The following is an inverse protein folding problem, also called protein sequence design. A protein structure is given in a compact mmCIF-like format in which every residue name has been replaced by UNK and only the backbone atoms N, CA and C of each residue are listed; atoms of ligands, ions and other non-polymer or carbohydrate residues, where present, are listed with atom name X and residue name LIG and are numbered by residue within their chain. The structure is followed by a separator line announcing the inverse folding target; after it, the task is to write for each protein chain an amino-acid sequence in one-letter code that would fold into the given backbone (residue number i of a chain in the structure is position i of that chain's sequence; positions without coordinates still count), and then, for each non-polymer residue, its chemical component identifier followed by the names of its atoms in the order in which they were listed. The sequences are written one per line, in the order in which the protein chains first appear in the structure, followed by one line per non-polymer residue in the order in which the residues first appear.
data_IF_751074038281
#
_entry.id   IF_751074038281
#
_cell.length_a   1.000
_cell.length_b   1.000
_cell.length_c   1.000
_cell.angle_alpha   90.00
_cell.angle_beta   90.00
_cell.angle_gamma   90.00
#
_symmetry.space_group_name_H-M   'P 1'
#
loop_
_entity.id
_entity.type
_entity.pdbx_description
1 polymer ?
#
# COMPACT_ATOMS: atom_id res chain seq x y z
N UNK A 1 -46.55 54.44 40.72
CA UNK A 1 -45.76 53.77 39.61
C UNK A 1 -44.32 52.56 39.98
N UNK A 2 -44.41 51.26 39.18
CA UNK A 2 -44.48 51.02 37.91
C UNK A 2 -43.78 49.14 37.64
N UNK A 3 -45.25 49.16 37.00
CA UNK A 3 -45.06 47.60 35.90
C UNK A 3 -44.41 46.84 36.56
N UNK A 4 -45.25 45.33 36.95
CA UNK A 4 -44.67 44.14 36.88
C UNK A 4 -44.34 43.82 35.19
N UNK A 5 -42.96 42.74 35.37
CA UNK A 5 -42.47 41.90 34.14
C UNK A 5 -41.86 41.06 35.03
N UNK A 6 -42.79 39.52 34.33
CA UNK A 6 -42.80 38.15 34.54
C UNK A 6 -41.56 37.71 33.87
N UNK A 7 -40.08 37.26 33.74
CA UNK A 7 -39.38 36.77 33.66
C UNK A 7 -40.04 35.44 32.88
N UNK A 8 -40.53 35.61 31.71
CA UNK A 8 -40.30 33.90 30.94
C UNK A 8 -39.65 32.89 30.89
N UNK A 9 -39.30 31.39 31.68
CA UNK A 9 -38.77 30.63 31.87
C UNK A 9 -38.66 29.86 30.33
N UNK A 10 -37.74 30.25 29.75
CA UNK A 10 -37.70 28.77 28.43
C UNK A 10 -36.74 27.33 29.37
N UNK A 11 -37.91 26.75 29.22
CA UNK A 11 -37.15 25.36 29.21
C UNK A 11 -35.54 24.73 28.41
N UNK A 12 -34.97 24.95 29.61
CA UNK A 12 -33.40 24.48 28.80
C UNK A 12 -33.67 22.93 28.38
N UNK A 13 -33.75 22.25 27.45
CA UNK A 13 -33.78 20.91 27.53
C UNK A 13 -32.04 20.36 27.38
N UNK A 14 -32.38 19.66 28.36
CA UNK A 14 -30.78 19.21 28.63
C UNK A 14 -30.64 17.78 27.65
N UNK A 15 -29.75 18.37 26.43
CA UNK A 15 -29.04 17.97 25.49
C UNK A 15 -28.03 16.73 26.59
N UNK A 16 -28.08 15.89 26.71
CA UNK A 16 -26.50 15.34 27.28
C UNK A 16 -26.18 14.77 25.73
N UNK A 17 -25.34 15.39 25.43
CA UNK A 17 -24.75 14.88 24.63
C UNK A 17 -23.14 14.25 25.04
N UNK A 18 -23.79 13.28 24.61
CA UNK A 18 -22.49 11.97 25.10
C UNK A 18 -20.92 12.19 23.56
N UNK A 19 -20.45 12.83 24.14
CA UNK A 19 -18.89 12.81 23.06
C UNK A 19 -18.31 11.52 23.96
N UNK A 20 -18.67 10.15 22.66
CA UNK A 20 -18.08 8.80 22.14
C UNK A 20 -16.86 10.14 22.10
N UNK A 21 -15.51 9.73 22.92
CA UNK A 21 -14.02 9.95 22.23
C UNK A 21 -14.16 9.14 21.00
N UNK A 22 -14.41 9.73 19.82
CA UNK A 22 -13.89 9.43 18.89
C UNK A 22 -12.39 8.88 19.19
N UNK A 23 -12.32 7.39 19.06
CA UNK A 23 -10.66 6.87 19.78
C UNK A 23 -9.92 7.24 18.07
N UNK A 24 -8.48 8.08 18.36
CA UNK A 24 -7.99 8.55 17.20
C UNK A 24 -6.88 7.45 17.58
N UNK A 25 -7.37 6.25 16.72
CA UNK A 25 -6.72 4.68 15.96
C UNK A 25 -6.31 5.67 15.08
N UNK A 26 -4.84 5.41 13.96
CA UNK A 26 -4.04 6.10 13.46
C UNK A 26 -3.04 6.23 14.32
N UNK A 27 -1.89 5.75 15.28
CA UNK A 27 -0.63 5.63 14.80
C UNK A 27 -0.45 5.14 13.16
N UNK A 28 -0.04 5.68 12.21
CA UNK A 28 0.54 5.50 11.30
C UNK A 28 1.90 4.92 12.26
N UNK A 29 2.14 3.65 12.17
CA UNK A 29 3.51 2.71 12.59
C UNK A 29 4.55 2.81 11.12
N UNK A 30 4.96 3.70 11.30
CA UNK A 30 6.07 4.02 9.68
C UNK A 30 7.05 3.14 10.05
N UNK A 31 7.08 1.95 9.94
CA UNK A 31 8.15 0.81 9.50
C UNK A 31 9.65 1.69 9.09
N UNK A 32 10.97 1.57 9.95
CA UNK A 32 12.03 1.91 9.18
C UNK A 32 13.27 0.42 8.86
N UNK A 33 14.10 1.24 8.01
CA UNK A 33 15.19 -0.39 7.83
C UNK A 33 15.61 -1.15 9.26
N UNK A 34 15.66 -0.13 10.62
CA UNK A 34 16.33 -0.48 11.41
C UNK A 34 14.98 -1.26 12.48
N UNK A 35 14.07 -1.31 11.88
CA UNK A 35 13.14 -2.17 12.69
C UNK A 35 13.17 -3.96 11.90
N UNK A 36 13.36 -3.43 10.97
CA UNK A 36 14.13 -4.86 10.49
C UNK A 36 15.68 -5.65 10.66
N UNK A 37 16.40 -4.43 10.34
CA UNK A 37 17.98 -5.25 10.52
C UNK A 37 17.81 -5.60 12.09
N UNK A 38 17.66 -7.03 12.65
CA UNK A 38 17.02 -7.75 13.31
C UNK A 38 18.87 -7.95 14.38
N UNK A 39 19.67 -7.97 13.43
CA UNK A 39 21.20 -8.26 14.24
C UNK A 39 22.12 -6.70 14.19
N UNK A 40 21.43 -5.51 13.55
CA UNK A 40 21.99 -4.71 13.88
C UNK A 40 23.75 -4.47 12.83
N UNK A 41 23.34 -5.09 11.77
CA UNK A 41 24.87 -5.35 11.20
C UNK A 41 24.79 -4.15 9.75
N UNK A 42 23.94 -3.55 9.61
CA UNK A 42 23.15 -2.78 8.24
C UNK A 42 22.64 -3.10 7.50
N UNK A 43 22.70 -4.24 6.81
CA UNK A 43 22.23 -5.28 5.80
C UNK A 43 21.32 -6.02 6.01
N UNK A 44 19.90 -5.97 5.08
CA UNK A 44 18.74 -6.78 5.34
C UNK A 44 18.97 -8.18 4.31
N UNK A 45 18.92 -9.39 5.36
CA UNK A 45 18.89 -10.59 4.68
C UNK A 45 17.58 -10.83 3.90
N UNK A 46 17.15 -12.01 3.20
CA UNK A 46 15.90 -12.09 3.11
C UNK A 46 15.15 -12.83 3.98
N UNK A 47 15.57 -13.27 5.11
CA UNK A 47 15.17 -13.59 6.47
C UNK A 47 14.73 -12.81 6.78
N UNK A 48 15.42 -11.59 7.09
CA UNK A 48 14.43 -9.98 7.71
C UNK A 48 13.96 -10.01 7.26
N UNK A 49 13.52 -9.28 5.97
CA UNK A 49 12.49 -8.93 4.87
C UNK A 49 11.42 -9.73 5.17
N UNK A 50 11.42 -11.13 5.08
CA UNK A 50 10.46 -12.01 5.15
C UNK A 50 9.87 -11.73 6.61
N UNK A 51 10.42 -11.56 7.69
CA UNK A 51 10.55 -11.93 8.91
C UNK A 51 9.10 -10.27 8.78
N UNK A 52 9.96 -9.13 8.56
CA UNK A 52 9.62 -7.68 8.85
C UNK A 52 8.13 -7.25 7.95
N UNK A 53 7.83 -8.53 6.58
CA UNK A 53 6.47 -8.42 5.96
C UNK A 53 5.47 -8.97 6.54
N UNK A 54 6.45 -9.89 7.22
CA UNK A 54 5.36 -10.97 8.20
C UNK A 54 4.52 -10.15 9.33
N UNK A 55 5.55 -9.44 10.43
CA UNK A 55 5.29 -8.42 10.82
C UNK A 55 4.41 -7.62 11.14
N UNK A 56 4.41 -6.88 9.72
CA UNK A 56 3.82 -5.48 9.07
C UNK A 56 2.59 -5.91 8.89
N UNK A 57 1.98 -7.47 8.78
CA UNK A 57 0.76 -7.68 8.20
C UNK A 57 0.52 -7.52 6.89
N UNK A 58 1.16 -6.59 6.14
CA UNK A 58 1.22 -6.10 4.64
C UNK A 58 0.66 -7.06 3.79
N UNK A 59 0.99 -8.70 3.85
CA UNK A 59 0.55 -9.83 3.34
C UNK A 59 -1.02 -9.80 3.51
N UNK A 60 -1.30 -9.81 4.55
CA UNK A 60 -2.76 -10.28 5.23
C UNK A 60 -3.51 -8.94 4.84
N UNK A 61 -3.00 -7.90 4.77
CA UNK A 61 -3.75 -6.73 3.99
C UNK A 61 -4.12 -6.60 2.56
N UNK A 62 -2.91 -7.53 2.00
CA UNK A 62 -3.20 -7.72 0.39
C UNK A 62 -4.48 -8.93 0.16
N UNK A 63 -3.69 -9.51 0.86
CA UNK A 63 -4.78 -10.95 1.02
C UNK A 63 -6.07 -10.77 1.52
N UNK A 64 -7.18 -10.70 0.70
CA UNK A 64 -8.16 -10.37 1.52
C UNK A 64 -9.70 -11.25 1.22
N UNK A 65 -9.23 -12.30 0.60
CA UNK A 65 -10.64 -12.98 0.70
C UNK A 65 -9.62 -14.13 1.51
N UNK A 66 -8.67 -13.89 2.23
CA UNK A 66 -8.01 -14.82 3.28
C UNK A 66 -7.87 -16.30 2.54
N UNK A 67 -7.50 -16.82 1.41
CA UNK A 67 -7.08 -17.96 1.16
C UNK A 67 -5.54 -17.99 1.30
N UNK A 68 -4.99 -19.15 1.13
CA UNK A 68 -3.31 -18.92 1.28
C UNK A 68 -2.66 -18.52 0.08
N UNK A 69 -2.95 -17.31 -0.10
CA UNK A 69 -2.18 -16.69 -1.07
C UNK A 69 -2.33 -15.77 -1.96
N UNK A 70 -1.85 -14.74 -2.29
CA UNK A 70 -2.54 -13.77 -2.88
C UNK A 70 -2.83 -13.93 -4.27
N UNK A 71 -4.00 -13.59 -4.89
CA UNK A 71 -3.96 -14.07 -6.43
C UNK A 71 -3.85 -13.00 -7.19
N UNK A 72 -3.63 -13.00 -8.76
CA UNK A 72 -3.18 -11.64 -9.31
C UNK A 72 -3.95 -10.41 -9.16
N UNK A 73 -5.24 -10.46 -8.78
CA UNK A 73 -6.32 -9.37 -8.52
C UNK A 73 -5.61 -8.74 -7.26
N UNK A 74 -5.71 -9.04 -6.39
CA UNK A 74 -5.52 -9.01 -4.80
C UNK A 74 -3.66 -8.40 -5.32
N UNK A 75 -2.74 -8.86 -5.83
CA UNK A 75 -1.14 -8.88 -5.96
C UNK A 75 -1.17 -6.95 -6.57
N UNK A 76 -2.16 -7.31 -7.91
CA UNK A 76 -2.07 -5.94 -8.85
C UNK A 76 -2.87 -4.40 -7.96
N UNK A 77 -4.11 -5.02 -7.34
CA UNK A 77 -4.46 -4.32 -6.06
C UNK A 77 -3.36 -3.30 -5.23
N UNK A 78 -2.39 -4.59 -4.34
CA UNK A 78 -1.87 -4.00 -3.64
C UNK A 78 -0.63 -3.10 -4.45
N UNK A 79 -0.50 -3.47 -5.61
CA UNK A 79 0.92 -2.81 -6.45
C UNK A 79 0.10 -1.26 -6.38
N UNK A 80 -0.93 -1.21 -7.20
CA UNK A 80 -2.00 0.34 -7.26
C UNK A 80 -1.87 1.42 -5.96
N UNK A 81 -2.05 0.19 -4.90
CA UNK A 81 -1.96 1.54 -3.82
C UNK A 81 -0.54 1.87 -3.45
N UNK A 82 0.40 0.97 -3.86
CA UNK A 82 1.97 1.47 -3.33
C UNK A 82 2.83 2.07 -4.32
N UNK A 83 1.69 2.93 -5.88
CA UNK A 83 1.50 4.01 -6.75
C UNK A 83 0.86 5.00 -5.69
N UNK A 84 -0.15 4.71 -5.28
CA UNK A 84 -0.86 5.56 -5.30
C UNK A 84 -0.34 6.25 -3.66
N UNK A 85 0.78 6.97 -3.70
CA UNK A 85 1.42 7.82 -2.47
C UNK A 85 0.55 8.97 -1.87
N UNK A 86 -0.30 9.61 -2.43
CA UNK A 86 -1.70 10.53 -2.14
C UNK A 86 -2.77 9.79 -1.86
N UNK A 87 -2.65 8.86 -1.62
CA UNK A 87 -4.03 8.19 -1.32
C UNK A 87 -5.41 8.52 -1.62
N UNK A 88 -5.15 9.05 -2.93
CA UNK A 88 -6.38 9.95 -3.73
C UNK A 88 -7.06 8.85 -4.64
N UNK A 89 -6.95 8.02 -5.03
CA UNK A 89 -7.02 6.52 -5.69
C UNK A 89 -7.13 7.03 -7.02
N UNK A 90 -6.28 8.10 -8.12
CA UNK A 90 -5.93 8.00 -8.76
C UNK A 90 -4.47 8.13 -8.68
N UNK A 91 -3.33 7.63 -9.73
CA UNK A 91 -1.78 7.15 -9.86
C UNK A 91 -1.50 8.74 -11.11
N UNK A 92 -1.05 9.25 -10.85
CA UNK A 92 -0.58 10.35 -11.47
C UNK A 92 0.74 10.35 -12.71
N UNK A 93 1.17 10.94 -13.49
CA UNK A 93 2.34 10.98 -14.22
C UNK A 93 3.90 10.58 -13.52
N UNK A 94 3.85 11.44 -12.29
CA UNK A 94 4.58 11.19 -11.58
C UNK A 94 4.57 10.03 -10.58
N UNK A 95 3.66 9.83 -9.89
CA UNK A 95 3.26 8.35 -8.89
C UNK A 95 3.69 6.99 -9.85
N UNK A 96 3.12 7.11 -11.32
CA UNK A 96 3.56 6.25 -12.41
C UNK A 96 5.21 5.85 -12.69
N UNK A 97 5.48 7.18 -13.15
CA UNK A 97 7.35 6.99 -13.06
C UNK A 97 7.85 6.39 -11.97
N UNK A 98 7.42 7.02 -10.59
CA UNK A 98 8.18 6.76 -9.64
C UNK A 98 7.96 5.02 -9.32
N UNK A 99 6.80 4.67 -9.35
CA UNK A 99 5.93 3.06 -9.56
C UNK A 99 7.13 1.98 -10.08
N UNK A 100 6.92 2.66 -11.72
CA UNK A 100 7.58 1.69 -12.76
C UNK A 100 9.03 1.62 -12.45
N UNK A 101 9.99 2.73 -12.04
CA UNK A 101 11.25 2.75 -12.02
C UNK A 101 11.58 2.09 -11.06
N UNK A 102 10.58 1.71 -9.77
CA UNK A 102 11.01 0.90 -8.64
C UNK A 102 10.70 -0.30 -8.58
N UNK A 103 9.72 -0.57 -9.59
CA UNK A 103 9.65 -2.44 -9.51
C UNK A 103 10.32 -2.90 -11.11
N UNK A 104 10.46 -1.86 -12.12
CA UNK A 104 9.83 -2.41 -13.59
C UNK A 104 11.85 -2.22 -14.13
N UNK A 105 12.57 -1.18 -12.85
CA UNK A 105 13.41 -0.73 -13.65
C UNK A 105 13.46 1.21 -14.59
N UNK A 106 14.14 1.25 -14.68
CA UNK A 106 14.48 2.61 -15.21
C UNK A 106 14.02 2.44 -16.93
N UNK A 107 14.09 0.97 -17.24
CA UNK A 107 14.11 0.69 -18.84
C UNK A 107 12.80 0.21 -18.74
N UNK A 108 11.56 0.47 -18.04
CA UNK A 108 10.02 -0.04 -18.57
C UNK A 108 9.96 0.99 -19.25
N UNK A 109 9.56 0.07 -20.59
CA UNK A 109 9.10 1.12 -21.74
C UNK A 109 7.74 1.04 -21.76
N UNK A 110 6.84 0.47 -20.98
CA UNK A 110 5.28 1.19 -21.50
C UNK A 110 5.17 2.62 -21.28
N UNK A 111 4.64 3.95 -21.77
CA UNK A 111 4.54 4.97 -21.58
C UNK A 111 2.96 5.18 -20.49
N UNK A 112 3.02 6.19 -19.40
CA UNK A 112 1.73 6.48 -18.75
C UNK A 112 0.57 6.07 -20.09
N UNK A 113 0.41 7.39 -21.44
CA UNK A 113 -0.31 7.28 -21.45
C UNK A 113 -0.87 5.70 -22.62
N UNK A 114 -0.23 4.72 -22.42
CA UNK A 114 -0.99 3.43 -22.46
C UNK A 114 -1.54 3.00 -21.29
N UNK A 115 -1.76 3.53 -20.21
CA UNK A 115 -2.79 3.25 -18.64
C UNK A 115 -3.57 4.11 -18.95
N UNK A 116 -3.23 5.41 -19.52
CA UNK A 116 -4.28 6.57 -19.14
C UNK A 116 -5.03 6.76 -20.63
N UNK A 117 -6.20 6.12 -20.64
CA UNK A 117 -6.81 5.58 -22.06
C UNK A 117 -7.83 6.88 -22.70
N UNK A 118 -8.39 7.37 -21.41
CA UNK A 118 -9.66 7.82 -21.37
C UNK A 118 -8.79 9.97 -21.18
N UNK A 119 -7.52 9.83 -21.30
CA UNK A 119 -6.74 10.81 -21.51
C UNK A 119 -7.16 11.99 -20.11
N UNK A 120 -7.75 11.28 -18.73
CA UNK A 120 -7.80 12.40 -17.72
C UNK A 120 -6.75 13.02 -16.63
N UNK A 121 -5.35 12.62 -17.56
CA UNK A 121 -4.30 12.63 -17.10
C UNK A 121 -3.77 12.06 -15.31
N UNK A 122 -5.16 10.55 -15.54
CA UNK A 122 -4.68 10.37 -14.13
C UNK A 122 -4.83 8.62 -14.49
N UNK A 123 -4.39 8.07 -13.89
CA UNK A 123 -4.31 6.15 -14.09
C UNK A 123 -5.76 5.82 -12.57
N UNK A 124 -6.94 5.56 -13.31
CA UNK A 124 -7.72 4.93 -12.18
C UNK A 124 -7.68 3.44 -12.23
N UNK A 125 -8.35 2.62 -11.30
CA UNK A 125 -8.39 1.27 -11.31
C UNK A 125 -8.69 0.44 -12.11
N UNK A 126 -9.55 0.93 -12.99
CA UNK A 126 -10.22 0.30 -14.34
C UNK A 126 -9.07 0.35 -15.41
N UNK A 127 -8.25 1.80 -15.72
CA UNK A 127 -7.31 1.54 -16.48
C UNK A 127 -6.14 0.90 -16.22
N UNK A 128 -5.66 1.01 -14.84
CA UNK A 128 -4.54 0.17 -13.86
C UNK A 128 -4.84 -1.52 -14.06
N UNK A 129 -6.15 -2.47 -14.08
CA UNK A 129 -6.04 -3.47 -14.09
C UNK A 129 -6.41 -3.75 -15.92
N UNK A 130 -6.84 -2.96 -16.52
CA UNK A 130 -6.43 -3.28 -18.07
C UNK A 130 -5.26 -3.31 -18.75
N UNK A 131 -4.46 -2.40 -18.37
CA UNK A 131 -2.55 -2.35 -18.72
C UNK A 131 -1.95 -3.04 -18.02
N UNK A 132 -2.59 -3.96 -16.52
CA UNK A 132 -1.89 -4.42 -15.77
C UNK A 132 -0.53 -5.24 -16.42
N UNK A 133 0.41 -5.48 -15.73
CA UNK A 133 1.93 -6.19 -16.09
C UNK A 133 1.65 -6.75 -15.28
N UNK A 134 0.76 -8.15 -15.36
CA UNK A 134 1.28 -9.37 -14.98
C UNK A 134 2.78 -9.91 -14.83
N UNK A 135 3.86 -8.92 -15.25
CA UNK A 135 5.62 -10.02 -14.94
C UNK A 135 6.20 -10.40 -13.94
N UNK A 136 5.52 -9.27 -12.94
CA UNK A 136 6.08 -10.37 -11.79
C UNK A 136 5.28 -11.21 -10.86
N UNK A 137 3.98 -10.60 -11.27
CA UNK A 137 3.08 -11.85 -10.45
C UNK A 137 3.75 -13.69 -10.82
N UNK A 138 3.73 -13.53 -12.45
CA UNK A 138 3.76 -14.71 -13.16
C UNK A 138 5.73 -15.08 -12.56
N UNK A 139 6.26 -14.20 -12.62
CA UNK A 139 7.96 -14.18 -11.98
C UNK A 139 8.21 -15.18 -10.84
N UNK A 140 7.26 -14.60 -9.95
CA UNK A 140 7.24 -15.04 -8.25
C UNK A 140 6.66 -16.03 -8.19
N UNK A 141 5.63 -16.39 -8.67
CA UNK A 141 4.51 -17.46 -8.64
C UNK A 141 5.36 -18.53 -8.95
N UNK A 142 6.53 -19.44 -8.40
CA UNK A 142 7.68 -20.54 -8.42
C UNK A 142 6.76 -21.66 -8.83
N UNK A 143 5.95 -22.20 -8.14
CA UNK A 143 5.32 -23.05 -8.29
C UNK A 143 3.98 -23.32 -9.49
N UNK A 144 3.97 -22.03 -9.68
CA UNK A 144 2.92 -21.90 -11.18
C UNK A 144 1.22 -22.65 -10.62
N UNK A 145 1.01 -22.05 -9.36
CA UNK A 145 -0.43 -22.27 -8.54
C UNK A 145 -1.37 -21.36 -8.66
N UNK A 146 -0.59 -19.94 -9.19
CA UNK A 146 -1.77 -18.93 -9.62
C UNK A 146 -2.36 -18.59 -8.17
N UNK A 147 -1.03 -18.52 -7.28
CA UNK A 147 -1.57 -17.79 -5.76
C UNK A 147 -0.03 -17.26 -5.53
N UNK A 148 0.35 -16.28 -5.51
CA UNK A 148 1.54 -15.89 -4.29
C UNK A 148 1.60 -16.26 -2.58
N UNK A 149 2.29 -17.19 -1.99
CA UNK A 149 2.61 -17.27 -0.80
C UNK A 149 3.38 -16.51 -0.22
N UNK A 150 3.48 -16.21 1.22
CA UNK A 150 4.27 -15.42 1.92
C UNK A 150 5.40 -15.46 1.37
N UNK A 151 5.83 -16.76 1.74
CA UNK A 151 7.46 -17.16 0.79
C UNK A 151 7.52 -16.81 -0.17
N UNK A 152 7.00 -16.71 -1.66
CA UNK A 152 6.69 -16.47 -2.49
C UNK A 152 6.98 -14.77 -2.76
N UNK A 153 5.91 -14.14 -2.25
CA UNK A 153 6.10 -12.98 -2.16
C UNK A 153 6.89 -12.17 -1.15
N UNK A 154 7.10 -12.61 -0.21
CA UNK A 154 8.43 -12.09 0.43
C UNK A 154 9.68 -12.35 -0.33
N UNK A 155 10.15 -13.48 -1.29
CA UNK A 155 11.54 -13.76 -1.85
C UNK A 155 11.35 -12.62 -2.73
N UNK A 156 9.95 -12.57 -3.50
CA UNK A 156 10.09 -11.68 -5.14
C UNK A 156 10.31 -9.96 -4.28
N UNK A 157 9.52 -9.76 -3.60
CA UNK A 157 10.11 -8.33 -3.17
C UNK A 157 11.67 -7.85 -2.35
N UNK A 158 12.11 -8.74 -1.71
CA UNK A 158 13.61 -9.20 -1.30
C UNK A 158 14.31 -9.31 -2.93
N UNK A 159 14.37 -9.88 -3.84
CA UNK A 159 14.86 -9.53 -5.22
C UNK A 159 14.78 -8.85 -5.63
N UNK A 160 13.77 -7.43 -5.66
CA UNK A 160 13.42 -7.06 -6.35
C UNK A 160 14.47 -5.64 -5.53
N UNK A 161 14.42 -5.78 -4.17
CA UNK A 161 15.09 -4.79 -3.55
C UNK A 161 16.48 -4.79 -3.25
N UNK A 162 17.15 -6.06 -3.52
CA UNK A 162 18.34 -6.08 -4.12
C UNK A 162 18.73 -5.77 -5.42
N UNK A 163 19.50 -4.66 -5.70
CA UNK A 163 19.86 -4.10 -6.93
C UNK A 163 21.21 -4.07 -7.78
N UNK A 164 21.58 -4.36 -6.47
CA UNK A 164 23.34 -5.03 -7.05
C UNK A 164 23.26 -6.57 -7.07
N UNK A 165 22.55 -7.51 -6.66
CA UNK A 165 22.31 -8.65 -6.10
C UNK A 165 23.23 -9.61 -5.58
N UNK A 166 23.58 -8.92 -4.27
CA UNK A 166 25.04 -8.99 -3.37
C UNK A 166 24.54 -9.88 -2.53
N UNK A 167 23.03 -10.49 -2.22
CA UNK A 167 22.52 -11.02 -1.55
C UNK A 167 22.15 -10.49 -0.03
N UNK A 168 21.97 -9.14 -0.07
CA UNK A 168 22.13 -7.92 1.35
C UNK A 168 21.31 -6.82 0.94
N UNK A 169 20.45 -6.25 1.34
CA UNK A 169 19.95 -5.22 0.73
C UNK A 169 20.57 -3.81 2.20
N UNK A 170 21.37 -3.36 1.49
CA UNK A 170 21.78 -1.85 2.27
C UNK A 170 20.94 -0.80 2.36
N UNK A 171 21.50 -0.14 3.11
CA UNK A 171 20.99 1.26 3.35
C UNK A 171 21.27 2.15 1.84
N UNK A 172 22.37 1.80 0.96
CA UNK A 172 21.83 2.54 -0.55
C UNK A 172 20.65 2.05 -1.45
N UNK A 173 20.26 0.68 -0.95
CA UNK A 173 19.35 0.05 -1.64
C UNK A 173 17.88 0.25 -0.76
N UNK A 174 18.00 0.32 0.27
CA UNK A 174 16.45 1.47 1.38
C UNK A 174 15.36 2.36 0.63
N UNK A 175 16.04 2.95 -0.32
CA UNK A 175 15.13 3.55 -0.82
C UNK A 175 14.32 3.27 -1.94
N UNK A 176 13.81 1.75 -2.08
CA UNK A 176 12.76 0.84 -2.69
C UNK A 176 11.74 0.70 -1.50
N UNK A 177 12.13 0.84 -0.55
CA UNK A 177 10.71 0.44 0.10
C UNK A 177 10.61 1.88 0.59
N UNK A 178 10.83 2.95 0.11
CA UNK A 178 10.45 4.50 0.36
C UNK A 178 9.02 4.72 0.12
N UNK A 179 7.86 4.87 1.01
CA UNK A 179 6.76 4.72 0.95
C UNK A 179 5.90 3.93 0.81
N UNK A 180 6.40 2.63 1.03
CA UNK A 180 5.70 1.14 0.71
C UNK A 180 5.79 1.01 2.26
N UNK A 181 6.38 1.64 3.04
CA UNK A 181 6.09 1.49 5.00
C UNK A 181 5.18 2.75 5.33
N UNK A 182 4.69 3.62 4.70
CA UNK A 182 4.02 5.01 5.17
C UNK A 182 2.41 4.29 5.83
N UNK A 183 2.47 2.96 6.47
CA UNK A 183 1.38 2.61 7.37
C UNK A 183 0.10 2.74 6.76
N UNK A 184 -0.02 3.45 5.33
CA UNK A 184 -1.88 3.58 5.02
C UNK A 184 -1.56 2.12 3.46
N UNK A 185 -0.77 1.49 3.33
CA UNK A 185 -0.45 0.47 2.61
C UNK A 185 -0.84 -0.86 3.33
N UNK A 186 -1.14 -1.22 4.62
CA UNK A 186 -1.41 -2.04 5.48
C UNK A 186 -3.02 -1.59 6.03
N UNK A 187 -3.59 -0.24 6.14
CA UNK A 187 -4.85 0.02 6.16
C UNK A 187 -5.86 -0.04 5.57
N UNK A 188 -5.45 0.09 3.87
CA UNK A 188 -6.02 0.28 3.04
C UNK A 188 -7.28 -0.50 2.39
N UNK A 189 -8.63 0.01 2.46
CA UNK A 189 -9.83 -0.77 2.39
C UNK A 189 -9.57 0.01 0.94
N UNK A 190 -9.09 -0.79 -0.21
CA UNK A 190 -8.59 -0.27 -1.50
C UNK A 190 -9.83 -1.56 -2.04
N UNK A 191 -10.53 -1.11 -2.93
CA UNK A 191 -11.66 -1.84 -3.89
C UNK A 191 -10.53 -2.21 -4.89
N UNK A 192 -10.58 -3.86 -5.07
CA UNK A 192 -9.93 -4.14 -6.42
C UNK A 192 -10.11 -3.25 -7.72
N UNK A 193 -8.50 -2.95 -8.26
CA UNK A 193 -8.52 -2.90 -9.35
C UNK A 193 -9.04 -4.04 -10.32
N UNK A 194 -9.79 -3.15 -11.35
CA UNK A 194 -10.60 -3.62 -12.33
C UNK A 194 -10.29 -5.06 -13.07
N UNK A 195 -11.11 -6.13 -13.29
CA UNK A 195 -10.71 -7.36 -13.82
C UNK A 195 -8.99 -7.19 -14.53
N UNK A 196 -8.32 -8.04 -14.06
CA UNK A 196 -7.37 -7.95 -14.66
C UNK A 196 -7.35 -8.92 -15.68
N UNK A 197 -6.43 -8.34 -17.24
CA UNK A 197 -6.84 -9.18 -18.33
C UNK A 197 -5.61 -10.73 -18.64
#
# INVERSE_FOLDING_TARGET
MTFSKFLNIPTAILTTALVIPAASFGQTESFTYTDWDNDGNLELTESEVSAGLSDSGTFDAWDRDEEAGLNEGEFATGMFASWDTDNDVQITEEEYTAGTERWYGTDYATPFSDYDTDTSGYIDRTEFGSAWDSSYYTQWDADDDSLLSEEEYGAGVYDSADLDTNQVITVEEEGFFEGWFDGDDVEAEIQEVGDVM
#
